data_IF_984495357187
#
_entry.id   IF_984495357187
#
_cell.length_a   1.000
_cell.length_b   1.000
_cell.length_c   1.000
_cell.angle_alpha   90.00
_cell.angle_beta   90.00
_cell.angle_gamma   90.00
#
_symmetry.space_group_name_H-M   'P 1'
#
loop_
_entity.id
_entity.type
_entity.pdbx_description
1 polymer ?
#
# COMPACT_ATOMS: atom_id res chain seq x y z
N UNK A 1 -2.95 -25.41 6.57
CA UNK A 1 -2.32 -24.39 6.21
C UNK A 1 -0.55 -24.86 6.61
N UNK A 2 -0.21 -23.61 6.41
CA UNK A 2 1.98 -23.59 6.59
C UNK A 2 1.73 -23.52 8.18
N UNK A 3 3.21 -24.45 8.46
CA UNK A 3 3.23 -24.49 10.07
C UNK A 3 4.28 -23.02 10.29
N UNK A 4 3.56 -22.36 11.30
CA UNK A 4 4.09 -21.35 11.62
C UNK A 4 5.10 -21.60 12.83
N UNK A 5 6.40 -20.93 13.06
CA UNK A 5 7.17 -20.87 13.92
C UNK A 5 7.73 -18.98 14.04
N UNK A 6 7.97 -18.91 15.41
CA UNK A 6 7.89 -17.28 16.20
C UNK A 6 9.12 -17.15 16.22
N UNK A 7 9.76 -16.01 16.39
CA UNK A 7 10.85 -15.42 16.82
C UNK A 7 11.05 -14.01 17.33
N UNK A 8 12.25 -14.05 18.40
CA UNK A 8 11.60 -12.98 18.94
C UNK A 8 13.05 -11.86 18.25
N UNK A 9 12.34 -10.78 17.72
CA UNK A 9 13.20 -9.86 16.79
C UNK A 9 12.76 -8.30 16.91
N UNK A 10 13.60 -7.86 17.22
CA UNK A 10 13.41 -6.09 17.79
C UNK A 10 13.73 -5.16 16.49
N UNK A 11 12.80 -3.73 16.42
CA UNK A 11 13.70 -2.96 15.65
C UNK A 11 15.07 -2.23 16.67
N UNK A 12 15.90 -2.05 16.09
CA UNK A 12 17.28 -1.32 17.05
C UNK A 12 17.13 -0.01 16.40
N UNK A 13 17.08 0.91 17.95
CA UNK A 13 16.94 2.65 17.64
C UNK A 13 18.61 3.06 17.93
N UNK A 14 18.86 4.09 17.44
CA UNK A 14 20.17 4.08 17.72
C UNK A 14 20.71 5.26 19.02
N UNK A 15 19.40 4.99 19.98
CA UNK A 15 20.09 5.67 21.10
C UNK A 15 20.44 4.99 22.04
N UNK A 16 21.33 4.46 23.23
CA UNK A 16 22.08 4.37 24.01
C UNK A 16 21.14 4.03 25.12
N UNK A 17 20.69 3.12 25.58
CA UNK A 17 19.85 2.98 26.50
C UNK A 17 19.83 1.44 27.20
N UNK A 18 19.18 1.52 27.87
CA UNK A 18 19.03 -0.28 28.46
C UNK A 18 18.02 -0.93 28.15
N UNK A 19 17.04 -0.33 27.84
CA UNK A 19 16.06 -1.14 26.74
C UNK A 19 16.65 -1.39 25.69
N UNK A 20 17.20 -0.69 24.88
CA UNK A 20 17.76 -0.94 23.45
C UNK A 20 18.81 -1.90 23.74
N UNK A 21 19.82 -2.10 24.74
CA UNK A 21 20.66 -2.96 25.25
C UNK A 21 20.06 -4.54 25.53
N UNK A 22 19.02 -4.67 25.76
CA UNK A 22 17.90 -5.65 26.10
C UNK A 22 17.34 -6.07 24.96
N UNK A 23 16.90 -5.19 23.88
CA UNK A 23 16.03 -5.42 22.52
C UNK A 23 17.27 -6.24 21.96
N UNK A 24 18.56 -5.56 22.01
CA UNK A 24 19.99 -5.96 21.30
C UNK A 24 20.23 -7.82 21.54
N UNK A 25 20.13 -7.73 22.67
CA UNK A 25 20.46 -9.07 23.78
C UNK A 25 19.32 -10.09 22.66
N UNK A 26 18.03 -10.20 22.70
CA UNK A 26 16.73 -10.62 21.76
C UNK A 26 16.90 -10.79 20.84
N UNK A 27 17.42 -9.83 20.07
CA UNK A 27 17.26 -10.12 18.44
C UNK A 27 18.56 -11.22 18.24
N UNK A 28 19.93 -10.75 19.01
CA UNK A 28 20.97 -11.97 18.96
C UNK A 28 20.62 -13.61 18.97
N UNK A 29 19.32 -13.49 20.72
CA UNK A 29 18.80 -14.46 21.17
C UNK A 29 17.88 -15.50 19.27
N UNK A 30 17.11 -14.28 19.10
CA UNK A 30 16.51 -14.54 18.04
C UNK A 30 17.30 -15.02 16.74
N UNK A 31 18.30 -14.35 16.59
CA UNK A 31 19.28 -15.07 15.62
C UNK A 31 19.81 -16.67 15.39
N UNK A 32 19.76 -16.82 16.81
CA UNK A 32 20.79 -18.53 17.32
C UNK A 32 18.87 -19.05 17.06
N UNK A 33 17.90 -19.08 17.53
CA UNK A 33 16.64 -19.44 17.40
C UNK A 33 16.10 -19.82 15.44
N UNK A 34 16.47 -18.71 14.92
CA UNK A 34 16.63 -18.89 13.09
C UNK A 34 17.06 -19.41 12.92
N UNK A 35 18.24 -19.72 13.57
CA UNK A 35 19.57 -20.36 12.82
C UNK A 35 19.05 -22.09 13.44
N UNK A 36 18.46 -21.97 14.69
CA UNK A 36 17.83 -23.69 15.12
C UNK A 36 16.89 -24.14 13.99
N UNK A 37 15.70 -23.21 13.80
CA UNK A 37 15.10 -23.63 12.97
C UNK A 37 14.80 -23.75 11.69
N UNK A 38 15.49 -22.91 10.83
CA UNK A 38 16.54 -23.14 9.18
C UNK A 38 17.39 -24.29 9.77
N UNK A 39 17.80 -25.17 10.37
CA UNK A 39 18.35 -26.19 10.01
C UNK A 39 17.76 -27.73 10.82
N UNK A 40 16.75 -27.08 11.41
CA UNK A 40 15.53 -28.45 11.72
C UNK A 40 14.73 -28.38 10.26
N UNK A 41 14.16 -27.41 9.89
CA UNK A 41 13.51 -27.46 8.32
C UNK A 41 14.30 -27.39 7.15
N UNK A 42 15.27 -27.38 7.14
CA UNK A 42 16.65 -27.78 5.69
C UNK A 42 16.11 -27.29 4.45
N UNK A 43 15.43 -25.93 4.35
CA UNK A 43 14.70 -25.25 3.63
C UNK A 43 16.21 -25.13 2.19
N UNK A 44 15.29 -24.75 1.17
CA UNK A 44 16.38 -24.62 -0.59
C UNK A 44 16.36 -23.27 -0.52
N UNK A 45 15.78 -22.87 0.11
CA UNK A 45 15.81 -21.04 -0.16
C UNK A 45 15.24 -20.21 1.21
N UNK A 46 15.81 -19.44 1.36
CA UNK A 46 14.83 -18.18 3.03
C UNK A 46 14.82 -17.19 2.30
N UNK A 47 13.53 -17.13 2.14
CA UNK A 47 12.64 -15.75 1.55
C UNK A 47 12.24 -14.29 2.70
N UNK A 48 12.65 -13.30 2.63
CA UNK A 48 12.18 -12.38 3.53
C UNK A 48 11.47 -11.29 2.76
N UNK A 49 10.56 -10.74 3.48
CA UNK A 49 9.46 -9.58 2.52
C UNK A 49 9.36 -7.90 3.30
N UNK A 50 11.26 -8.23 4.57
CA UNK A 50 10.74 -6.94 5.13
C UNK A 50 10.69 -7.13 6.41
N UNK A 51 11.10 -6.18 7.04
CA UNK A 51 10.96 -5.79 8.75
C UNK A 51 11.78 -6.14 9.27
N UNK A 52 11.91 -6.49 10.84
CA UNK A 52 12.92 -6.53 11.73
C UNK A 52 13.38 -8.61 11.64
N UNK A 53 12.28 -9.02 11.65
CA UNK A 53 12.10 -10.64 11.24
C UNK A 53 13.13 -11.29 10.51
N UNK A 54 13.03 -10.17 9.25
CA UNK A 54 14.13 -10.56 8.09
C UNK A 54 15.17 -10.72 8.55
N UNK A 55 15.65 -9.37 9.65
CA UNK A 55 17.23 -9.86 10.05
C UNK A 55 17.87 -11.02 9.93
N UNK A 56 17.23 -11.54 11.20
CA UNK A 56 17.75 -12.53 11.69
C UNK A 56 17.36 -13.77 10.90
N UNK A 57 16.24 -14.03 10.09
CA UNK A 57 16.28 -15.20 9.18
C UNK A 57 17.15 -15.21 7.89
N UNK A 58 17.78 -13.87 7.64
CA UNK A 58 18.15 -13.42 6.32
C UNK A 58 20.02 -14.11 6.38
N UNK A 59 20.25 -13.19 7.91
CA UNK A 59 21.06 -13.65 8.42
C UNK A 59 21.40 -14.85 8.98
N UNK A 60 21.13 -15.76 9.52
CA UNK A 60 21.05 -16.92 9.84
C UNK A 60 21.18 -17.73 8.62
N UNK A 61 20.16 -17.56 7.28
CA UNK A 61 20.71 -18.56 6.22
C UNK A 61 21.59 -18.69 5.67
N UNK A 62 21.98 -17.62 5.60
CA UNK A 62 23.08 -16.41 4.38
C UNK A 62 24.67 -17.44 5.83
N UNK A 63 24.52 -17.31 7.29
CA UNK A 63 25.56 -18.05 7.83
C UNK A 63 25.32 -20.12 7.72
N UNK A 64 24.92 -20.01 7.05
CA UNK A 64 24.55 -21.65 6.76
C UNK A 64 24.75 -22.13 4.93
N UNK A 65 25.07 -20.93 4.56
CA UNK A 65 25.29 -21.40 3.05
C UNK A 65 23.23 -21.53 1.91
N UNK A 66 22.57 -21.24 2.86
CA UNK A 66 21.18 -21.18 2.06
C UNK A 66 21.34 -20.18 1.55
N UNK A 67 20.94 -20.64 0.04
CA UNK A 67 20.15 -19.52 -0.56
C UNK A 67 19.08 -17.98 0.11
N UNK A 68 19.71 -17.16 -0.76
CA UNK A 68 18.73 -16.13 0.44
C UNK A 68 18.26 -15.14 -0.48
N UNK A 69 16.78 -14.13 -0.36
CA UNK A 69 15.67 -13.74 -1.49
C UNK A 69 15.59 -12.33 -0.48
N UNK A 70 15.14 -11.26 -0.62
CA UNK A 70 14.35 -10.57 -0.17
C UNK A 70 13.46 -9.85 -1.17
N UNK A 71 12.74 -9.45 -0.75
CA UNK A 71 11.36 -8.59 -1.75
C UNK A 71 11.32 -7.38 -0.87
N UNK A 72 11.60 -6.21 -1.60
CA UNK A 72 11.41 -5.03 -0.91
C UNK A 72 10.15 -4.24 -1.92
N UNK A 73 8.79 -4.33 -1.05
CA UNK A 73 7.62 -3.30 -1.79
C UNK A 73 7.58 -2.29 -1.67
N UNK A 74 8.40 -1.84 -1.18
CA UNK A 74 8.63 0.49 -1.02
C UNK A 74 9.58 0.90 -2.13
N UNK A 75 9.10 2.00 -2.96
CA UNK A 75 9.77 2.81 -3.42
C UNK A 75 10.97 3.00 -2.61
N UNK A 76 11.30 3.41 -1.16
CA UNK A 76 12.34 3.94 -0.54
C UNK A 76 12.75 2.56 0.37
N UNK A 77 13.78 1.89 0.10
CA UNK A 77 14.07 0.39 0.84
C UNK A 77 14.23 1.16 2.18
N UNK A 78 13.42 -0.11 3.02
CA UNK A 78 13.39 -0.08 4.44
C UNK A 78 15.06 -0.22 4.92
N UNK A 79 15.24 -0.12 6.13
CA UNK A 79 16.70 -0.36 6.48
C UNK A 79 17.08 -1.55 6.92
N UNK A 80 16.08 -2.31 7.24
CA UNK A 80 16.13 -4.21 7.15
C UNK A 80 17.06 -4.52 6.21
N UNK A 81 16.34 -4.12 4.44
CA UNK A 81 17.26 -4.24 3.32
C UNK A 81 18.19 -3.87 3.12
N UNK A 82 18.66 -2.68 3.64
CA UNK A 82 19.60 -1.94 3.38
C UNK A 82 20.70 -2.49 3.99
N UNK A 83 20.75 -3.18 5.23
CA UNK A 83 21.58 -3.68 6.16
C UNK A 83 22.19 -5.35 5.56
N UNK A 84 20.62 -5.58 5.20
CA UNK A 84 21.03 -7.28 4.76
C UNK A 84 21.46 -7.26 3.29
N UNK A 85 21.27 -6.08 2.74
CA UNK A 85 22.04 -6.26 1.27
C UNK A 85 23.32 -7.31 0.53
N UNK A 86 24.22 -7.15 1.38
CA UNK A 86 25.50 -7.62 1.09
C UNK A 86 25.18 -9.51 1.71
N UNK A 87 24.53 -9.52 2.44
CA UNK A 87 24.12 -10.72 3.00
C UNK A 87 23.05 -11.83 1.88
N UNK A 88 22.34 -11.13 1.09
CA UNK A 88 21.09 -11.29 0.39
C UNK A 88 21.84 -11.67 -0.96
N UNK A 89 21.84 -13.27 -1.66
CA UNK A 89 21.59 -13.33 -3.00
C UNK A 89 21.18 -12.48 -3.93
N UNK A 90 19.71 -12.36 -3.79
CA UNK A 90 18.46 -11.41 -4.82
C UNK A 90 18.14 -10.83 -4.10
N UNK A 91 17.96 -9.73 -4.72
CA UNK A 91 17.08 -8.84 -3.95
C UNK A 91 15.72 -8.46 -4.97
N UNK A 92 14.66 -8.48 -4.63
CA UNK A 92 13.32 -8.19 -5.61
C UNK A 92 12.95 -7.18 -5.26
N UNK A 93 12.44 -6.21 -5.95
CA UNK A 93 12.00 -4.88 -6.19
C UNK A 93 11.33 -4.35 -7.00
N UNK A 94 9.81 -3.69 -5.83
CA UNK A 94 8.77 -3.36 -6.57
C UNK A 94 8.42 -1.89 -7.82
N UNK A 95 9.90 -1.09 -7.42
CA UNK A 95 9.80 0.02 -8.38
C UNK A 95 11.49 -0.11 -8.68
N UNK A 96 11.82 0.68 -9.86
CA UNK A 96 13.08 0.62 -10.50
C UNK A 96 13.51 1.83 -9.60
N UNK A 97 12.87 2.96 -9.04
CA UNK A 97 13.89 3.48 -8.46
C UNK A 97 14.45 2.85 -7.19
N UNK A 98 13.88 1.95 -6.15
CA UNK A 98 14.14 1.56 -5.30
C UNK A 98 15.82 0.83 -5.81
N UNK A 99 15.91 0.30 -7.09
CA UNK A 99 17.18 -0.19 -7.41
C UNK A 99 18.85 0.73 -6.73
N UNK A 100 18.37 1.86 -7.40
CA UNK A 100 19.68 2.68 -7.13
C UNK A 100 20.10 3.28 -5.80
N UNK A 101 18.53 3.12 -4.81
CA UNK A 101 18.74 3.18 -3.21
C UNK A 101 19.67 1.49 -2.54
N UNK A 102 19.17 1.03 -3.22
CA UNK A 102 20.30 -0.39 -2.41
C UNK A 102 21.90 -0.63 -2.54
N UNK A 103 22.56 -0.51 -1.67
CA UNK A 103 23.87 -0.27 -2.30
C UNK A 103 24.47 -1.50 -1.73
N UNK A 104 25.68 -2.15 -2.35
CA UNK A 104 26.53 -3.09 -1.68
C UNK A 104 25.77 -4.64 -2.21
N UNK A 105 24.27 -4.83 -2.94
CA UNK A 105 23.85 -5.72 -3.18
C UNK A 105 24.95 -6.82 -4.36
N UNK A 106 24.34 -8.00 -4.09
CA UNK A 106 24.98 -8.90 -5.24
C UNK A 106 23.91 -9.14 -6.66
N UNK A 107 22.83 -9.39 -6.56
CA UNK A 107 22.25 -8.87 -7.73
C UNK A 107 20.55 -8.41 -7.63
N UNK A 108 20.14 -7.46 -7.95
CA UNK A 108 18.36 -6.43 -7.50
C UNK A 108 17.49 -6.73 -9.29
N UNK A 109 16.62 -6.99 -9.04
CA UNK A 109 15.72 -7.15 -10.10
C UNK A 109 14.23 -6.63 -9.76
N UNK A 110 14.07 -5.79 -10.65
CA UNK A 110 12.63 -5.49 -10.11
C UNK A 110 11.56 -6.47 -11.20
N UNK A 111 10.58 -6.78 -10.02
CA UNK A 111 9.71 -7.64 -10.05
C UNK A 111 7.95 -7.16 -10.10
N UNK A 112 8.36 -6.06 -9.37
CA UNK A 112 6.50 -5.71 -9.02
C UNK A 112 6.51 -6.40 -7.73
N UNK A 113 5.49 -6.16 -6.76
CA UNK A 113 4.89 -6.66 -5.91
C UNK A 113 3.33 -7.53 -6.29
N UNK A 114 3.43 -8.77 -5.59
CA UNK A 114 2.32 -9.21 -6.05
C UNK A 114 1.02 -8.61 -5.56
N UNK A 115 -0.13 -8.76 -6.35
CA UNK A 115 -1.32 -8.17 -5.45
C UNK A 115 -2.89 -9.07 -5.99
N UNK A 116 -3.61 -9.05 -5.08
CA UNK A 116 -4.79 -9.48 -5.57
C UNK A 116 -5.49 -8.58 -6.49
N UNK A 117 -5.70 -7.39 -6.23
CA UNK A 117 -6.81 -6.44 -6.99
C UNK A 117 -6.48 -6.46 -8.70
N UNK A 118 -6.61 -6.55 -9.73
CA UNK A 118 -5.94 -7.02 -10.77
C UNK A 118 -6.98 -5.85 -11.60
N UNK A 119 -6.64 -5.89 -12.65
CA UNK A 119 -7.71 -4.83 -13.82
C UNK A 119 -8.79 -5.98 -14.51
N UNK A 120 -10.06 -5.37 -14.35
CA UNK A 120 -10.84 -6.47 -15.53
C UNK A 120 -11.82 -6.13 -15.72
N UNK A 121 -12.09 -6.25 -17.14
CA UNK A 121 -12.23 -5.47 -18.24
C UNK A 121 -14.00 -5.86 -18.09
N UNK A 122 -15.12 -5.50 -17.35
CA UNK A 122 -16.43 -5.41 -17.28
C UNK A 122 -16.94 -4.53 -18.44
N UNK A 123 -17.63 -5.51 -18.49
CA UNK A 123 -18.63 -5.14 -19.48
C UNK A 123 -20.06 -3.56 -19.28
N UNK A 124 -20.15 -2.90 -19.83
CA UNK A 124 -21.47 -2.18 -19.52
C UNK A 124 -22.09 -2.48 -18.55
N UNK A 125 -22.67 -3.43 -18.48
CA UNK A 125 -24.00 -3.89 -17.64
C UNK A 125 -23.63 -4.85 -16.06
N UNK A 126 -22.49 -5.30 -16.57
CA UNK A 126 -21.28 -5.74 -15.08
C UNK A 126 -21.14 -4.05 -14.32
N UNK A 127 -20.84 -3.25 -15.45
CA UNK A 127 -20.26 -2.46 -14.07
C UNK A 127 -21.54 -1.64 -13.34
N UNK A 128 -22.57 -1.81 -14.32
CA UNK A 128 -23.85 -0.93 -13.86
C UNK A 128 -24.41 -1.84 -12.86
N UNK A 129 -24.16 -2.66 -12.75
CA UNK A 129 -24.70 -3.78 -11.79
C UNK A 129 -23.85 -3.87 -10.48
N UNK A 130 -22.68 -3.47 -10.64
CA UNK A 130 -21.75 -3.42 -9.39
C UNK A 130 -22.13 -2.04 -8.74
N UNK A 131 -22.45 -1.02 -9.25
CA UNK A 131 -22.17 0.12 -9.17
C UNK A 131 -24.02 0.53 -8.21
N UNK A 132 -24.60 -0.41 -9.05
CA UNK A 132 -26.06 -0.06 -7.72
C UNK A 132 -26.34 -1.13 -6.79
N UNK A 133 -25.26 -2.20 -6.81
CA UNK A 133 -24.96 -3.21 -5.50
C UNK A 133 -24.51 -2.46 -4.80
N UNK A 134 -23.40 -1.52 -4.77
CA UNK A 134 -22.58 -0.72 -4.12
C UNK A 134 -23.62 0.64 -3.61
N UNK A 135 -24.24 0.69 -3.76
CA UNK A 135 -25.72 1.46 -3.47
C UNK A 135 -24.92 2.95 -4.06
N UNK A 136 -24.54 3.10 -5.21
CA UNK A 136 -24.49 4.68 -6.16
C UNK A 136 -24.95 5.25 -7.08
N UNK A 137 -25.05 5.94 -7.51
CA UNK A 137 -25.75 6.16 -9.01
C UNK A 137 -24.58 6.18 -10.34
N UNK A 138 -25.34 5.24 -11.43
CA UNK A 138 -24.83 5.16 -12.41
C UNK A 138 -24.83 6.58 -13.07
N UNK A 139 -25.14 7.27 -12.96
CA UNK A 139 -24.81 8.85 -13.65
C UNK A 139 -22.94 10.20 -13.19
N UNK A 140 -22.74 9.88 -12.02
CA UNK A 140 -21.85 9.93 -11.56
C UNK A 140 -20.59 9.96 -11.42
N UNK A 141 -19.30 10.06 -11.56
CA UNK A 141 -18.54 9.65 -11.30
C UNK A 141 -18.23 9.07 -9.97
N UNK A 142 -17.41 8.36 -10.02
CA UNK A 142 -17.49 7.81 -8.49
C UNK A 142 -15.82 8.08 -7.75
N UNK A 143 -15.54 8.62 -6.90
CA UNK A 143 -14.23 9.01 -5.98
C UNK A 143 -14.29 7.70 -4.91
N UNK A 144 -13.94 6.97 -4.81
CA UNK A 144 -13.12 5.80 -4.06
C UNK A 144 -12.39 6.35 -2.48
N UNK A 145 -12.84 6.38 -1.96
CA UNK A 145 -11.31 6.68 -0.52
C UNK A 145 -11.54 5.66 0.49
N UNK A 146 -10.42 5.33 1.08
CA UNK A 146 -10.21 4.61 2.35
C UNK A 146 -8.56 5.28 2.72
N UNK A 147 -8.32 4.93 4.01
CA UNK A 147 -7.85 5.14 4.84
C UNK A 147 -6.68 3.84 5.25
N UNK A 148 -6.82 2.80 4.16
CA UNK A 148 -6.19 1.53 4.70
C UNK A 148 -7.53 1.13 6.20
N UNK A 149 -6.60 -0.59 6.36
CA UNK A 149 -7.11 -1.19 7.74
C UNK A 149 -7.33 -0.70 9.16
N UNK A 150 -6.91 0.30 9.49
CA UNK A 150 -6.92 1.12 10.30
C UNK A 150 -7.84 2.43 10.50
N UNK A 151 -7.98 2.81 8.98
CA UNK A 151 -8.84 3.86 8.88
C UNK A 151 -7.48 4.93 9.04
N UNK A 152 -8.05 6.53 8.59
CA UNK A 152 -7.02 7.31 8.39
C UNK A 152 -7.86 8.81 9.04
N UNK A 153 -7.80 9.24 10.31
CA UNK A 153 -8.48 10.01 11.28
C UNK A 153 -8.09 11.66 9.97
N UNK A 154 -7.00 11.88 9.18
CA UNK A 154 -7.53 13.54 9.09
C UNK A 154 -7.73 12.90 7.12
N UNK A 155 -7.79 12.01 7.00
CA UNK A 155 -8.71 11.87 5.77
C UNK A 155 -10.47 11.73 5.72
N UNK A 156 -10.37 11.35 6.86
CA UNK A 156 -12.13 11.09 7.19
C UNK A 156 -12.22 12.63 8.09
N UNK A 157 -11.60 13.15 8.24
CA UNK A 157 -11.76 14.73 8.41
C UNK A 157 -12.12 15.23 7.61
N UNK A 158 -11.19 15.42 6.46
CA UNK A 158 -11.73 15.99 4.97
C UNK A 158 -12.58 15.96 4.61
N UNK A 159 -13.16 14.78 5.09
CA UNK A 159 -14.60 14.05 3.84
C UNK A 159 -15.81 14.56 4.84
N UNK A 160 -15.93 14.62 5.96
CA UNK A 160 -16.80 15.37 7.01
C UNK A 160 -17.10 16.68 6.63
N UNK A 161 -15.82 17.48 5.96
CA UNK A 161 -15.98 18.89 5.82
C UNK A 161 -16.36 18.89 4.59
N UNK A 162 -16.07 18.30 3.94
CA UNK A 162 -16.80 18.03 1.94
C UNK A 162 -18.21 17.84 2.07
N UNK A 163 -18.98 16.96 3.51
CA UNK A 163 -20.28 16.42 3.26
C UNK A 163 -20.93 17.46 4.10
N UNK A 164 -20.01 18.19 5.11
CA UNK A 164 -21.09 19.37 5.67
C UNK A 164 -21.25 20.73 4.78
N UNK A 165 -20.01 21.00 4.15
CA UNK A 165 -20.33 21.88 3.21
C UNK A 165 -21.07 21.43 1.95
N UNK A 166 -21.50 20.51 1.56
CA UNK A 166 -22.33 19.85 0.53
C UNK A 166 -21.36 19.78 -0.44
N UNK A 167 -20.37 19.78 -1.01
CA UNK A 167 -19.21 20.33 -2.11
C UNK A 167 -19.46 19.37 -2.90
N UNK A 168 -19.91 18.02 -2.59
CA UNK A 168 -19.67 16.85 -3.74
C UNK A 168 -21.12 16.71 -4.30
N UNK A 169 -21.09 17.95 -5.54
CA UNK A 169 -22.41 18.16 -5.91
C UNK A 169 -21.92 17.40 -7.19
N UNK A 170 -21.19 17.16 -8.00
CA UNK A 170 -21.05 16.80 -9.12
C UNK A 170 -20.10 15.46 -9.19
N UNK A 171 -20.02 14.68 -8.40
CA UNK A 171 -19.32 13.52 -8.04
C UNK A 171 -20.26 12.56 -6.60
N UNK A 172 -20.01 11.50 -6.75
CA UNK A 172 -20.32 10.92 -5.34
C UNK A 172 -19.24 9.98 -4.84
N UNK A 173 -19.46 9.98 -3.52
CA UNK A 173 -18.23 9.08 -2.68
C UNK A 173 -18.51 8.02 -2.37
N UNK A 174 -17.73 7.01 -2.03
CA UNK A 174 -17.81 5.71 -1.85
C UNK A 174 -16.26 5.64 -0.99
N UNK A 175 -16.83 5.38 0.49
CA UNK A 175 -15.72 6.04 1.57
C UNK A 175 -15.79 5.00 2.44
N UNK A 176 -14.71 4.36 2.98
CA UNK A 176 -14.49 3.37 3.78
C UNK A 176 -13.32 4.00 4.93
N UNK A 177 -14.13 4.09 6.31
CA UNK A 177 -13.48 4.88 6.95
C UNK A 177 -12.67 4.25 7.88
N UNK A 178 -12.76 2.94 7.98
CA UNK A 178 -12.27 2.10 9.11
C UNK A 178 -13.19 1.91 9.95
N UNK A 179 -13.42 -0.05 10.87
CA UNK A 179 -14.06 -0.09 11.59
C UNK A 179 -14.18 0.63 13.08
N UNK A 180 -12.98 1.24 13.11
CA UNK A 180 -12.85 1.34 14.56
C UNK A 180 -13.34 3.41 14.69
N UNK A 181 -13.07 3.80 13.53
CA UNK A 181 -13.72 5.19 13.30
C UNK A 181 -15.00 5.19 12.65
N UNK A 182 -15.81 4.12 12.45
CA UNK A 182 -17.21 4.13 11.61
C UNK A 182 -17.93 5.00 12.61
N UNK A 183 -18.44 4.93 14.15
CA UNK A 183 -19.22 4.96 15.30
C UNK A 183 -18.92 6.78 15.35
N UNK A 184 -17.82 6.74 15.59
CA UNK A 184 -17.15 8.16 15.50
C UNK A 184 -17.86 9.30 14.67
N UNK A 185 -17.44 8.70 13.23
CA UNK A 185 -17.84 9.65 11.95
C UNK A 185 -19.36 9.75 11.76
N UNK A 186 -20.07 8.28 12.08
CA UNK A 186 -21.28 8.59 12.05
C UNK A 186 -22.69 9.24 13.30
N UNK A 187 -21.59 9.26 14.62
CA UNK A 187 -22.18 10.70 15.57
C UNK A 187 -22.04 12.11 15.42
N UNK A 188 -20.83 12.40 14.80
CA UNK A 188 -20.20 13.44 13.86
C UNK A 188 -21.40 14.07 12.60
N UNK A 189 -21.65 13.14 11.91
CA UNK A 189 -22.07 13.39 10.95
C UNK A 189 -23.75 14.00 11.23
N UNK A 190 -24.36 13.35 12.50
CA UNK A 190 -25.14 13.26 13.10
C UNK A 190 -25.42 15.02 13.58
N UNK A 191 -24.99 15.23 14.71
CA UNK A 191 -24.17 16.16 15.04
C UNK A 191 -24.20 17.38 14.47
N UNK A 192 -23.88 17.05 12.76
CA UNK A 192 -24.33 18.51 11.63
C UNK A 192 -25.42 17.78 11.18
N UNK A 193 -26.61 17.42 11.69
CA UNK A 193 -27.55 17.14 11.02
C UNK A 193 -27.86 16.45 10.12
N UNK A 194 -26.65 15.08 9.82
CA UNK A 194 -26.56 14.83 8.29
C UNK A 194 -26.78 12.86 9.05
N UNK A 195 -28.27 12.50 8.07
CA UNK A 195 -28.30 10.91 8.65
C UNK A 195 -27.44 10.06 7.62
N UNK A 196 -26.63 9.65 8.20
CA UNK A 196 -25.69 8.34 7.16
C UNK A 196 -26.13 7.62 6.29
N UNK A 197 -28.10 7.32 6.49
CA UNK A 197 -28.40 6.45 5.75
C UNK A 197 -29.25 7.24 4.47
N UNK A 198 -29.20 8.77 4.64
CA UNK A 198 -29.81 9.13 3.49
C UNK A 198 -29.20 10.19 2.80
N UNK A 199 -27.67 10.19 2.93
CA UNK A 199 -26.86 11.04 2.48
C UNK A 199 -26.92 11.04 0.73
N UNK A 200 -26.63 12.40 0.51
CA UNK A 200 -26.87 12.63 -0.97
C UNK A 200 -25.50 12.18 -1.55
N UNK A 201 -25.23 11.84 -2.92
CA UNK A 201 -23.80 11.41 -3.56
C UNK A 201 -23.05 11.03 -2.55
N UNK A 202 -23.07 10.55 -1.40
CA UNK A 202 -22.18 9.73 -0.60
C UNK A 202 -22.63 8.21 0.19
N UNK A 203 -21.77 7.22 -0.14
CA UNK A 203 -21.80 6.22 0.63
C UNK A 203 -20.80 5.52 1.81
N UNK A 204 -21.50 6.00 2.73
CA UNK A 204 -20.56 5.40 3.79
C UNK A 204 -20.53 4.37 4.93
N UNK A 205 -19.28 3.05 4.69
CA UNK A 205 -19.27 1.85 4.96
C UNK A 205 -17.83 1.50 6.34
N UNK A 206 -17.56 1.03 7.26
CA UNK A 206 -16.86 0.85 8.02
C UNK A 206 -15.58 0.06 7.39
N UNK A 207 -16.04 -0.93 5.79
CA UNK A 207 -15.19 -1.69 5.30
C UNK A 207 -15.64 -1.95 4.02
N UNK A 208 -15.06 -2.26 2.95
CA UNK A 208 -14.88 -2.72 1.67
C UNK A 208 -14.65 -4.06 1.91
N UNK A 209 -15.55 -4.92 1.70
CA UNK A 209 -15.05 -6.39 0.74
C UNK A 209 -15.06 -6.76 -0.34
N UNK A 210 -16.02 -6.10 -1.50
CA UNK A 210 -15.79 -6.23 -2.84
C UNK A 210 -14.82 -5.36 -3.05
N UNK A 211 -13.32 -4.99 -2.41
CA UNK A 211 -12.45 -3.54 -2.95
C UNK A 211 -12.13 -3.87 -3.99
N UNK A 212 -11.93 -5.24 -5.33
CA UNK A 212 -11.66 -5.15 -6.05
C UNK A 212 -12.70 -4.48 -7.18
N UNK A 213 -13.97 -4.97 -7.04
CA UNK A 213 -15.21 -4.28 -8.04
C UNK A 213 -15.07 -2.96 -7.61
N UNK A 214 -15.14 -2.63 -6.93
CA UNK A 214 -14.79 -1.31 -6.13
C UNK A 214 -14.16 -0.29 -6.84
N UNK A 215 -13.05 -0.76 -7.08
CA UNK A 215 -11.77 -0.02 -6.99
C UNK A 215 -11.85 -0.39 -9.02
N UNK A 216 -11.98 -1.51 -9.49
CA UNK A 216 -12.89 -1.40 -11.24
C UNK A 216 -13.69 -0.17 -11.61
N UNK A 217 -14.41 -0.11 -10.98
CA UNK A 217 -15.24 1.00 -11.24
C UNK A 217 -15.60 2.07 -10.43
N UNK A 218 -14.27 2.43 -9.66
CA UNK A 218 -14.21 4.23 -9.38
C UNK A 218 -13.57 4.64 -10.22
N UNK A 219 -13.42 6.16 -10.89
CA UNK A 219 -12.92 6.98 -11.51
C UNK A 219 -11.58 7.37 -10.80
N UNK A 220 -11.91 8.20 -9.76
CA UNK A 220 -11.10 8.68 -8.83
C UNK A 220 -10.28 7.67 -7.68
N UNK A 221 -9.32 7.35 -6.94
CA UNK A 221 -8.76 7.01 -5.56
C UNK A 221 -8.32 7.89 -5.12
N UNK A 222 -8.55 8.32 -3.74
CA UNK A 222 -8.18 8.95 -2.29
C UNK A 222 -7.68 8.05 -1.79
N UNK A 223 -6.35 8.09 -1.19
CA UNK A 223 -5.77 6.84 -0.07
C UNK A 223 -4.79 7.00 0.26
N UNK A 224 -3.77 6.80 1.70
CA UNK A 224 -2.59 6.62 1.91
C UNK A 224 -2.05 5.67 0.57
N UNK A 225 -0.41 6.47 0.93
CA UNK A 225 0.38 5.89 -0.34
C UNK A 225 0.99 4.63 0.42
N UNK A 226 1.04 3.30 0.76
CA UNK A 226 1.25 1.97 1.17
C UNK A 226 1.53 1.32 0.10
N UNK A 227 2.27 0.92 -0.01
CA UNK A 227 3.19 0.18 -1.19
C UNK A 227 2.32 -0.52 -2.09
N UNK A 228 1.16 -1.09 -1.22
CA UNK A 228 0.53 -2.25 -2.17
C UNK A 228 -0.98 -1.36 -2.32
N UNK A 229 -1.46 -0.34 -1.72
CA UNK A 229 -2.25 0.39 -2.65
C UNK A 229 -1.86 1.40 -3.95
N UNK A 230 -0.82 1.43 -3.85
CA UNK A 230 0.46 2.11 -5.24
C UNK A 230 0.62 0.63 -6.36
N UNK A 231 0.74 0.04 -6.33
CA UNK A 231 1.06 -1.57 -7.17
C UNK A 231 -0.65 -1.95 -7.24
N UNK A 232 -1.61 -1.50 -6.50
CA UNK A 232 -3.23 -1.45 -7.23
C UNK A 232 -3.29 -0.55 -7.80
N UNK A 233 -3.26 0.57 -7.58
CA UNK A 233 -3.72 1.83 -8.50
C UNK A 233 -2.90 1.94 -9.65
N UNK A 234 -2.01 1.45 -9.72
CA UNK A 234 -1.27 1.65 -11.28
C UNK A 234 -1.78 0.50 -11.93
N UNK A 235 -1.85 -0.58 -11.70
CA UNK A 235 -2.04 -1.98 -12.19
C UNK A 235 -3.67 -1.87 -12.86
N UNK A 236 -4.29 -0.72 -12.03
CA UNK A 236 -5.67 -0.71 -12.41
C UNK A 236 -5.62 0.12 -13.51
N UNK A 237 -4.79 1.11 -13.43
CA UNK A 237 -4.73 2.40 -14.29
C UNK A 237 -5.82 3.60 -13.44
N UNK A 238 -5.48 3.85 -12.36
CA UNK A 238 -6.40 4.75 -12.04
C UNK A 238 -5.44 5.77 -11.31
N UNK A 239 -6.57 7.17 -11.78
CA UNK A 239 -5.90 8.28 -11.29
C UNK A 239 -6.35 8.57 -9.61
N UNK A 240 -5.13 8.99 -9.07
CA UNK A 240 -5.02 8.91 -7.74
C UNK A 240 -5.05 10.02 -6.90
N UNK A 241 -5.51 10.64 -5.64
CA UNK A 241 -4.95 11.67 -4.87
C UNK A 241 -4.07 10.84 -3.59
N UNK A 242 -3.38 10.79 -3.47
CA UNK A 242 -2.40 10.04 -2.61
C UNK A 242 -1.98 11.37 -1.31
N UNK A 243 -2.26 10.75 -0.27
CA UNK A 243 -1.99 11.54 1.31
C UNK A 243 -0.75 10.36 1.95
N UNK A 244 0.23 11.09 2.04
CA UNK A 244 1.07 10.22 2.63
C UNK A 244 0.78 10.21 4.16
N UNK A 245 1.44 8.81 4.77
CA UNK A 245 1.03 9.34 6.28
C UNK A 245 2.60 10.08 7.08
N UNK A 246 2.55 10.63 7.76
CA UNK A 246 3.52 11.68 8.30
C UNK A 246 4.80 10.48 9.13
N UNK A 247 5.65 10.83 9.50
CA UNK A 247 6.41 10.19 10.80
C UNK A 247 6.66 8.91 10.27
N UNK A 248 6.68 8.39 9.50
CA UNK A 248 6.86 6.96 9.18
C UNK A 248 8.19 6.79 8.65
N UNK A 249 9.02 5.34 8.90
CA UNK A 249 10.18 4.93 9.41
C UNK A 249 10.95 5.65 7.47
N UNK A 250 11.42 6.60 6.77
CA UNK A 250 12.24 6.99 5.74
C UNK A 250 11.22 7.48 5.24
N UNK A 251 10.05 8.20 5.48
CA UNK A 251 8.95 8.82 4.16
C UNK A 251 8.19 7.80 3.47
N UNK A 252 8.68 6.62 3.60
CA UNK A 252 8.26 5.60 2.59
C UNK A 252 6.97 5.96 2.04
N UNK A 253 6.39 6.15 2.55
CA UNK A 253 4.57 6.39 2.12
C UNK A 253 4.90 7.99 1.22
N UNK A 254 5.49 8.91 1.44
CA UNK A 254 5.91 10.12 0.09
C UNK A 254 6.44 9.45 -0.54
N UNK A 255 7.66 8.83 -0.46
CA UNK A 255 8.32 8.45 -1.61
C UNK A 255 7.32 7.45 -2.75
N UNK A 256 7.01 6.04 -1.86
CA UNK A 256 5.94 5.72 -2.92
C UNK A 256 5.01 6.45 -3.78
N UNK A 257 4.23 7.44 -3.30
CA UNK A 257 3.47 8.36 -3.67
C UNK A 257 4.14 9.21 -4.93
N UNK A 258 5.42 9.69 -4.51
CA UNK A 258 6.44 10.08 -5.76
C UNK A 258 6.12 9.55 -7.27
N UNK A 259 6.68 8.04 -6.66
CA UNK A 259 6.21 7.25 -8.07
C UNK A 259 4.93 7.32 -9.11
N UNK A 260 3.99 7.72 -8.65
CA UNK A 260 2.62 7.85 -9.57
C UNK A 260 2.50 9.50 -9.70
N UNK A 261 3.47 9.95 -8.88
CA UNK A 261 3.04 11.53 -9.15
C UNK A 261 3.59 11.86 -10.43
N UNK A 262 5.47 11.43 -10.37
CA UNK A 262 6.80 11.85 -11.29
C UNK A 262 6.26 11.30 -12.84
N UNK A 263 5.18 10.62 -12.63
CA UNK A 263 4.81 9.83 -14.14
C UNK A 263 3.47 10.81 -14.46
N UNK A 264 2.70 11.66 -13.36
CA UNK A 264 1.37 12.13 -13.72
C UNK A 264 0.52 11.14 -13.67
N UNK A 265 0.42 10.22 -12.50
CA UNK A 265 -0.75 9.78 -12.64
C UNK A 265 -1.74 10.01 -11.33
N UNK A 266 -0.94 10.61 -10.41
CA UNK A 266 -1.39 10.99 -9.02
C UNK A 266 -0.69 12.60 -8.98
N UNK A 267 -1.30 13.27 -7.85
CA UNK A 267 -1.60 14.48 -7.25
C UNK A 267 -1.21 13.78 -5.71
N UNK A 268 -0.54 15.23 -4.82
CA UNK A 268 0.14 14.50 -3.20
C UNK A 268 -0.34 16.06 -2.53
N UNK A 269 -1.49 14.89 -1.93
CA UNK A 269 -1.66 16.78 -1.00
C UNK A 269 -1.02 15.60 0.44
N UNK A 270 -0.10 16.71 0.96
CA UNK A 270 0.68 16.55 2.53
C UNK A 270 -0.11 16.63 3.68
N UNK A 271 -0.31 15.43 4.67
CA UNK A 271 -1.18 15.63 5.98
C UNK A 271 -1.61 16.75 6.24
N UNK A 272 -1.01 18.00 6.69
CA UNK A 272 -0.89 18.90 7.00
C UNK A 272 -1.68 19.95 6.25
N UNK A 273 -1.64 19.87 5.25
CA UNK A 273 -2.22 20.39 4.21
C UNK A 273 -3.59 20.35 4.21
N UNK A 274 -4.07 18.83 4.24
CA UNK A 274 -4.91 18.31 4.21
C UNK A 274 -6.31 18.69 5.02
N UNK A 275 -6.99 19.71 4.03
CA UNK A 275 -8.81 20.14 4.63
C UNK A 275 -9.72 19.71 3.56
N UNK A 276 -11.21 19.57 3.82
CA UNK A 276 -12.15 19.54 2.56
C UNK A 276 -11.87 20.57 1.43
N UNK A 277 -11.61 21.67 1.44
CA UNK A 277 -11.54 22.49 0.19
C UNK A 277 -10.84 22.11 -0.76
N UNK A 278 -9.28 21.69 -0.12
CA UNK A 278 -8.46 21.46 -0.58
C UNK A 278 -8.30 20.30 -1.71
N UNK A 279 -9.19 19.21 -1.04
CA UNK A 279 -9.51 18.03 -1.19
C UNK A 279 -10.62 17.89 -2.34
N UNK A 280 -11.47 18.69 -2.12
CA UNK A 280 -12.68 18.92 -2.75
C UNK A 280 -12.24 19.46 -4.47
N UNK A 281 -11.39 20.61 -4.39
CA UNK A 281 -10.87 21.22 -5.30
C UNK A 281 -9.92 20.51 -6.34
N UNK A 282 -9.08 19.45 -5.44
CA UNK A 282 -8.64 17.99 -6.17
C UNK A 282 -9.25 17.15 -7.03
N UNK A 283 -10.13 16.79 -6.16
CA UNK A 283 -10.91 15.68 -6.66
C UNK A 283 -11.96 16.28 -8.12
N UNK A 284 -12.37 17.65 -7.85
CA UNK A 284 -13.30 18.43 -9.29
C UNK A 284 -12.34 18.32 -10.53
N UNK A 285 -11.30 18.62 -10.31
CA UNK A 285 -10.26 19.02 -11.40
C UNK A 285 -10.26 17.47 -11.51
N UNK A 286 -9.98 16.24 -11.57
CA UNK A 286 -9.72 15.36 -12.29
C UNK A 286 -10.84 14.71 -12.50
N UNK A 287 -12.29 14.63 -12.06
CA UNK A 287 -13.32 13.44 -12.15
C UNK A 287 -13.87 14.04 -13.09
N UNK A 288 -14.09 15.80 -12.91
CA UNK A 288 -14.85 16.95 -14.33
C UNK A 288 -14.03 17.01 -15.46
N UNK A 289 -13.22 16.62 -15.91
CA UNK A 289 -12.36 16.72 -16.83
C UNK A 289 -11.90 15.12 -17.41
N UNK A 290 -12.48 14.99 -18.57
CA UNK A 290 -12.25 13.77 -19.37
C UNK A 290 -11.21 13.50 -19.88
N UNK A 291 -10.03 14.56 -20.36
CA UNK A 291 -8.78 14.37 -20.80
C UNK A 291 -7.75 14.08 -19.47
N UNK A 292 -7.89 14.73 -18.43
CA UNK A 292 -7.15 14.42 -17.28
C UNK A 292 -7.25 13.55 -16.46
N UNK A 293 -8.66 12.78 -16.30
CA UNK A 293 -9.20 11.40 -15.75
C UNK A 293 -8.43 10.45 -17.07
N UNK A 294 -8.41 10.44 -18.17
CA UNK A 294 -8.03 9.74 -19.08
C UNK A 294 -6.56 9.70 -19.29
N UNK A 295 -5.77 11.30 -19.16
CA UNK A 295 -4.24 11.12 -19.15
C UNK A 295 -3.77 10.70 -17.96
N UNK A 296 -4.44 10.83 -16.95
CA UNK A 296 -4.15 10.16 -15.67
C UNK A 296 -4.21 8.88 -15.28
N UNK A 297 -5.05 8.30 -16.25
CA UNK A 297 -5.52 6.70 -16.33
C UNK A 297 -4.31 6.39 -16.80
N UNK A 298 -3.70 6.53 -18.23
CA UNK A 298 -2.75 5.99 -19.21
C UNK A 298 -1.33 5.85 -18.33
N UNK A 299 -1.02 7.27 -17.82
CA UNK A 299 -0.04 7.44 -16.84
C UNK A 299 0.58 6.46 -15.76
N UNK A 300 -0.76 6.16 -14.84
CA UNK A 300 -0.73 4.97 -14.46
C UNK A 300 -0.24 3.53 -15.09
N UNK A 301 -0.89 3.25 -15.96
CA UNK A 301 -0.56 2.25 -16.51
C UNK A 301 1.02 1.75 -17.31
N UNK A 302 1.65 2.80 -17.33
CA UNK A 302 2.94 3.05 -17.62
C UNK A 302 4.17 2.21 -16.28
N UNK A 303 3.41 2.68 -15.32
CA UNK A 303 4.43 1.95 -14.67
C UNK A 303 3.78 0.45 -13.66
N UNK A 304 2.75 0.18 -14.34
CA UNK A 304 2.05 -1.23 -13.96
C UNK A 304 2.81 -2.23 -14.58
N UNK A 305 2.81 -3.50 -13.25
CA UNK A 305 3.93 -4.39 -13.56
C UNK A 305 3.05 -5.92 -13.60
N UNK A 306 3.23 -6.53 -14.60
CA UNK A 306 2.51 -7.33 -15.34
C UNK A 306 3.71 -8.78 -15.01
N UNK A 307 2.79 -10.14 -14.51
CA UNK A 307 3.75 -10.95 -14.52
C UNK A 307 4.35 -11.49 -13.69
N UNK A 308 4.29 -10.97 -12.05
CA UNK A 308 4.62 -10.81 -11.25
C UNK A 308 5.36 -11.71 -10.36
N UNK A 309 4.16 -12.87 -10.48
CA UNK A 309 4.38 -13.92 -9.76
C UNK A 309 5.65 -15.05 -10.65
N UNK A 310 5.36 -14.71 -11.70
CA UNK A 310 6.46 -15.69 -12.93
C UNK A 310 7.86 -14.94 -12.81
N UNK A 311 7.56 -14.19 -12.52
CA UNK A 311 9.32 -13.02 -12.33
C UNK A 311 9.75 -13.53 -11.36
N UNK A 312 9.01 -13.55 -10.18
CA UNK A 312 9.27 -14.01 -8.68
C UNK A 312 9.82 -15.44 -8.58
N UNK A 313 8.51 -16.47 -9.30
CA UNK A 313 9.17 -17.59 -9.25
C UNK A 313 10.61 -18.21 -10.30
N UNK A 314 10.83 -17.58 -11.29
CA UNK A 314 11.88 -17.42 -11.91
C UNK A 314 13.41 -17.11 -11.36
N UNK A 315 13.02 -16.03 -10.49
CA UNK A 315 14.22 -15.74 -9.29
C UNK A 315 14.48 -16.45 -8.58
N UNK A 316 13.63 -17.08 -7.58
CA UNK A 316 13.28 -18.55 -6.81
C UNK A 316 13.95 -19.71 -7.16
N UNK A 317 13.70 -20.00 -9.04
CA UNK A 317 14.27 -21.11 -9.63
C UNK A 317 16.15 -21.50 -9.99
N UNK A 318 16.54 -19.88 -10.12
CA UNK A 318 17.62 -19.44 -10.35
C UNK A 318 18.80 -19.71 -8.69
N UNK A 319 18.49 -19.83 -8.07
CA UNK A 319 18.79 -19.63 -7.03
C UNK A 319 18.65 -21.25 -6.01
N UNK A 320 17.77 -21.78 -6.11
CA UNK A 320 17.46 -23.00 -5.87
C UNK A 320 18.08 -24.67 -6.72
N UNK A 321 18.30 -24.04 -8.23
CA UNK A 321 19.19 -24.77 -9.28
C UNK A 321 20.30 -24.92 -8.86
N UNK A 322 21.04 -24.16 -8.08
CA UNK A 322 22.19 -24.24 -7.67
C UNK A 322 23.10 -24.81 -6.83
#
# INVERSE_FOLDING_TARGET
>A
GYKLKTIDAYGLSKKISIENMKKMYKTFKGLGEAKKIIKEFKPDIVIGTGGYICGAAISAAHSLGIPTLLHESNAFPGKAVKMLAKKTDTILVSFEDAKGRIKNAKNIVCTGTPVKIVKKDYGINEKLEIIKKAGLNETKPIVLIFGGSQGAQKINEAILDILKNKLNKDYQIMWATGPKQYDIIKERLLDNNININNIENAKIVPYIYNMEEIMNVSNLIVARSGAMTITEISNLGKPSILIPLPNVSGDHQFHNAKVLENVGAAKIILNDELNGEILNKQIEEIVLDKNIEIQMSKNALKISTHDVEEKIYKEVLKLVKK
#
